data_IF_563309314139
#
_entry.id   IF_563309314139
#
_cell.length_a   1.000
_cell.length_b   1.000
_cell.length_c   1.000
_cell.angle_alpha   90.00
_cell.angle_beta   90.00
_cell.angle_gamma   90.00
#
_symmetry.space_group_name_H-M   'P 1'
#
loop_
_entity.id
_entity.type
_entity.pdbx_description
1 polymer ?
#
# COMPACT_ATOMS: atom_id res chain seq x y z
N UNK A 1 6.81 -13.23 -7.52
CA UNK A 1 7.36 -11.61 -7.46
C UNK A 1 7.87 -10.99 -5.95
N UNK A 2 8.33 -9.94 -6.49
CA UNK A 2 8.69 -9.35 -4.97
C UNK A 2 8.09 -7.91 -4.70
N UNK A 3 7.54 -8.26 -3.18
CA UNK A 3 7.38 -6.73 -3.48
C UNK A 3 8.37 -5.90 -2.30
N UNK A 4 8.06 -4.44 -2.54
CA UNK A 4 9.10 -3.44 -2.07
C UNK A 4 8.21 -2.63 -1.68
N UNK A 5 8.89 -1.46 -0.57
CA UNK A 5 8.73 -0.35 -0.12
C UNK A 5 8.38 0.23 -1.57
N UNK A 6 8.92 0.71 -2.69
CA UNK A 6 9.12 1.46 -3.83
C UNK A 6 8.01 0.90 -4.90
N UNK A 7 7.40 -0.38 -4.83
CA UNK A 7 6.17 -0.21 -5.49
C UNK A 7 4.73 -0.39 -4.78
N UNK A 8 4.71 -0.12 -3.14
CA UNK A 8 3.85 0.21 -2.51
C UNK A 8 3.52 1.77 -2.76
N UNK A 9 4.76 2.29 -2.74
CA UNK A 9 5.48 4.03 -2.95
C UNK A 9 4.75 4.09 -4.44
N UNK A 10 5.01 3.75 -5.12
CA UNK A 10 4.33 3.46 -6.67
C UNK A 10 3.16 3.75 -6.62
N UNK A 11 1.77 2.84 -6.46
CA UNK A 11 0.94 2.66 -6.16
C UNK A 11 0.15 3.64 -5.43
N UNK A 12 0.98 4.41 -4.70
CA UNK A 12 0.10 5.24 -3.50
C UNK A 12 0.44 6.88 -4.63
N UNK A 13 1.75 6.90 -5.31
CA UNK A 13 2.00 7.78 -6.03
C UNK A 13 1.31 8.15 -7.31
N UNK A 14 0.72 7.09 -7.93
CA UNK A 14 0.23 6.98 -9.21
C UNK A 14 -1.53 7.63 -9.12
N UNK A 15 -1.86 7.02 -7.83
CA UNK A 15 -3.36 8.08 -6.89
C UNK A 15 -3.07 9.20 -7.12
N UNK A 16 -2.68 9.59 -6.36
CA UNK A 16 -1.94 11.04 -6.24
C UNK A 16 -1.74 12.00 -7.16
N UNK A 17 -1.17 11.35 -8.62
CA UNK A 17 -0.93 11.78 -9.28
C UNK A 17 -2.77 11.90 -10.54
N UNK A 18 -3.78 10.96 -10.11
CA UNK A 18 -4.93 11.09 -10.42
C UNK A 18 -5.09 9.93 -11.46
N UNK A 19 -3.98 8.69 -11.43
CA UNK A 19 -3.99 7.94 -12.89
C UNK A 19 -4.73 6.84 -12.01
N UNK A 20 -4.86 6.99 -11.24
CA UNK A 20 -5.40 5.35 -10.18
C UNK A 20 -6.58 6.02 -8.85
N UNK A 21 -7.65 5.51 -9.29
CA UNK A 21 -8.66 5.81 -8.51
C UNK A 21 -8.60 5.16 -7.01
N UNK A 22 -9.66 5.81 -6.11
CA UNK A 22 -9.10 5.29 -4.42
C UNK A 22 -9.41 3.99 -4.34
N UNK A 23 -10.28 3.41 -5.16
CA UNK A 23 -11.05 1.84 -5.30
C UNK A 23 -10.28 1.25 -5.66
N UNK A 24 -9.37 1.41 -6.94
CA UNK A 24 -8.35 0.80 -7.42
C UNK A 24 -7.20 0.84 -6.36
N UNK A 25 -6.63 1.75 -5.72
CA UNK A 25 -5.47 1.57 -5.00
C UNK A 25 -5.74 0.65 -3.89
N UNK A 26 -7.16 0.74 -3.18
CA UNK A 26 -7.82 -0.18 -2.02
C UNK A 26 -7.53 -1.70 -2.77
N UNK A 27 -8.00 -1.90 -3.47
CA UNK A 27 -8.27 -3.21 -4.47
C UNK A 27 -6.59 -3.58 -4.88
N UNK A 28 -6.20 -3.45 -4.95
CA UNK A 28 -4.55 -3.46 -5.52
C UNK A 28 -4.06 -3.53 -4.12
N UNK A 29 -3.84 -2.99 -2.86
CA UNK A 29 -3.56 -3.31 -1.58
C UNK A 29 -4.31 -4.70 -0.99
N UNK A 30 -5.75 -4.79 -0.90
CA UNK A 30 -6.44 -6.01 -1.14
C UNK A 30 -5.20 -7.48 -1.56
N UNK A 31 -5.25 -7.23 -3.23
CA UNK A 31 -4.72 -8.36 -3.66
C UNK A 31 -3.55 -8.45 -3.50
N UNK A 32 -2.52 -7.37 -3.14
CA UNK A 32 -1.20 -7.89 -2.68
C UNK A 32 -1.07 -8.29 -0.91
N UNK A 33 -1.49 -7.82 -0.09
CA UNK A 33 -1.87 -8.52 1.42
C UNK A 33 -1.89 -10.14 1.09
N UNK A 34 -2.88 -10.42 0.56
CA UNK A 34 -3.36 -11.51 0.23
C UNK A 34 -2.01 -12.72 0.20
N UNK A 35 -1.80 -11.89 -1.27
CA UNK A 35 -0.93 -12.62 -1.66
C UNK A 35 0.10 -12.75 -0.96
N UNK A 36 0.53 -11.90 0.18
CA UNK A 36 2.21 -12.15 0.79
C UNK A 36 1.31 -12.99 2.18
N UNK A 37 0.17 -12.88 2.43
CA UNK A 37 -0.49 -14.03 3.33
C UNK A 37 -0.71 -15.29 2.54
N UNK A 38 -1.01 -15.87 1.50
CA UNK A 38 -0.85 -17.07 0.89
C UNK A 38 0.82 -17.48 0.50
N UNK A 39 2.06 -16.27 0.85
CA UNK A 39 2.79 -16.36 0.15
C UNK A 39 3.53 -16.64 -1.22
N UNK A 40 2.54 -16.21 -2.01
CA UNK A 40 2.83 -15.68 -3.24
C UNK A 40 3.94 -14.84 -3.54
N UNK A 41 3.99 -13.76 -3.08
CA UNK A 41 4.54 -12.44 -2.92
C UNK A 41 5.51 -12.79 -1.85
N UNK A 42 7.13 -12.44 -2.20
CA UNK A 42 7.73 -12.63 -0.96
C UNK A 42 8.64 -10.87 -0.91
N UNK A 43 8.23 -10.60 0.71
CA UNK A 43 8.90 -9.02 0.84
C UNK A 43 10.31 -8.93 1.33
N UNK A 44 11.00 -8.44 2.07
CA UNK A 44 12.28 -8.19 2.02
C UNK A 44 11.79 -8.50 3.96
N UNK A 45 12.54 -9.30 4.51
CA UNK A 45 12.10 -9.57 6.14
C UNK A 45 13.01 -7.78 6.82
N UNK A 46 13.50 -6.69 6.89
CA UNK A 46 13.38 -5.40 7.11
C UNK A 46 12.14 -4.57 6.74
N UNK A 47 11.48 -5.12 5.42
CA UNK A 47 10.37 -4.59 5.02
C UNK A 47 9.04 -4.67 5.59
N UNK A 48 8.97 -6.13 5.74
CA UNK A 48 7.73 -7.13 5.83
C UNK A 48 6.61 -6.46 6.59
N UNK A 49 7.00 -5.99 7.91
CA UNK A 49 6.14 -5.83 8.56
C UNK A 49 5.61 -4.47 8.62
N UNK A 50 6.30 -3.77 7.98
CA UNK A 50 5.63 -2.33 7.76
C UNK A 50 4.86 -2.50 5.88
N UNK A 51 5.15 -3.13 5.09
CA UNK A 51 5.16 -3.30 3.85
C UNK A 51 3.08 -3.78 4.10
N UNK A 52 2.90 -4.88 5.03
CA UNK A 52 2.07 -5.43 5.58
C UNK A 52 1.01 -4.52 6.69
N UNK A 53 1.33 -3.83 6.94
CA UNK A 53 0.34 -2.83 7.92
C UNK A 53 -0.06 -1.49 6.66
N UNK A 54 1.09 -1.15 5.75
CA UNK A 54 0.42 -0.17 5.03
C UNK A 54 -0.51 -0.83 3.99
N UNK A 55 -0.13 -2.21 3.76
CA UNK A 55 -1.25 -3.14 2.99
C UNK A 55 -2.79 -2.49 3.40
N UNK A 56 -2.74 -3.15 4.78
CA UNK A 56 -3.71 -2.98 6.17
C UNK A 56 -4.61 -2.05 5.63
N UNK A 57 -3.85 -0.98 6.24
CA UNK A 57 -4.49 0.67 5.75
C UNK A 57 -4.74 0.88 4.65
N UNK A 58 -4.27 0.51 3.40
CA UNK A 58 -5.08 1.06 1.85
C UNK A 58 -6.22 -0.05 1.69
N UNK A 59 -6.00 -1.30 1.96
CA UNK A 59 -6.92 -2.21 1.30
C UNK A 59 -8.64 -1.21 2.17
N UNK A 60 -8.61 -0.45 3.36
CA UNK A 60 -9.79 -0.07 3.58
C UNK A 60 -9.83 1.41 3.31
N UNK A 61 -8.97 2.21 2.35
CA UNK A 61 -8.89 3.52 2.06
C UNK A 61 -9.77 4.39 1.02
N UNK A 62 -10.73 2.95 0.37
CA UNK A 62 -12.12 3.24 -0.40
C UNK A 62 -13.39 3.47 0.69
N UNK A 63 -13.16 2.85 1.64
CA UNK A 63 -14.39 2.86 2.89
C UNK A 63 -14.35 4.33 3.22
N UNK A 64 -15.87 5.07 3.26
CA UNK A 64 -16.40 5.93 4.21
C UNK A 64 -15.76 6.09 5.76
N UNK A 65 -15.42 4.84 5.94
CA UNK A 65 -14.76 5.01 8.06
C UNK A 65 -13.55 5.29 7.91
N UNK A 66 -12.77 4.41 6.82
CA UNK A 66 -11.25 4.75 7.13
C UNK A 66 -10.57 5.28 5.52
N UNK A 67 -11.55 6.10 5.21
CA UNK A 67 -10.77 7.24 3.54
C UNK A 67 -9.52 7.78 4.32
N UNK A 68 -8.06 7.45 3.85
CA UNK A 68 -7.77 8.11 3.27
C UNK A 68 -7.23 9.49 2.67
N UNK A 69 -7.10 10.35 2.88
CA UNK A 69 -6.73 12.05 2.89
C UNK A 69 -5.42 11.69 2.04
N UNK A 70 -4.99 12.67 1.02
CA UNK A 70 -3.66 12.65 0.60
C UNK A 70 -2.58 13.10 1.59
N UNK A 71 -3.04 13.80 2.43
CA UNK A 71 -2.06 13.86 3.53
C UNK A 71 -1.31 12.76 4.47
N UNK A 72 -2.49 11.77 4.52
CA UNK A 72 -1.81 10.40 5.06
C UNK A 72 -1.45 9.58 4.67
N UNK A 73 -1.76 9.49 2.93
CA UNK A 73 -1.23 8.73 1.89
C UNK A 73 -0.01 9.29 1.46
N UNK A 74 0.64 10.77 1.54
CA UNK A 74 2.30 11.02 1.80
C UNK A 74 2.62 10.51 3.07
N UNK A 75 2.44 10.53 4.76
CA UNK A 75 2.78 9.83 5.78
C UNK A 75 3.28 8.71 5.59
N UNK A 76 2.76 8.08 5.09
CA UNK A 76 2.76 6.64 4.76
C UNK A 76 3.95 6.71 3.53
N UNK A 77 3.76 7.26 2.69
CA UNK A 77 4.73 7.22 1.62
C UNK A 77 6.35 7.34 2.61
N UNK A 78 6.14 8.14 3.10
CA UNK A 78 7.39 9.12 4.17
C UNK A 78 8.14 7.82 4.76
N UNK A 79 7.03 7.12 5.89
CA UNK A 79 7.91 5.76 6.42
C UNK A 79 8.20 5.15 5.81
N UNK A 80 7.59 4.37 4.37
CA UNK A 80 8.32 3.54 3.49
C UNK A 80 9.29 3.92 2.84
N UNK A 81 9.87 5.07 3.29
CA UNK A 81 11.19 5.75 2.42
C UNK A 81 12.19 5.71 3.35
N UNK A 82 11.96 5.01 4.51
CA UNK A 82 12.99 5.43 6.10
C UNK A 82 13.26 3.71 6.01
N UNK A 83 12.50 2.65 5.58
CA UNK A 83 12.98 1.43 5.94
C UNK A 83 14.42 1.03 4.76
#
# INVERSE_FOLDING_TARGET
MYLTSDNVMAAIAEHLAGRLSIEQLAEWAFDHFYSLEQGEVTVPAGEESLIREVLDELMFADSDVCSLSAHELQQLMERLAQV
#
